data_IF_236495077246
#
_entry.id   IF_236495077246
#
_cell.length_a   1.000
_cell.length_b   1.000
_cell.length_c   1.000
_cell.angle_alpha   90.00
_cell.angle_beta   90.00
_cell.angle_gamma   90.00
#
_symmetry.space_group_name_H-M   'P 1'
#
loop_
_entity.id
_entity.type
_entity.pdbx_description
1 polymer ?
#
# COMPACT_ATOMS: atom_id res chain seq x y z
N UNK A 1 -4.50 17.35 1.01
CA UNK A 1 -4.11 16.16 -0.29
C UNK A 1 -5.61 15.32 -0.37
N UNK A 2 -5.85 15.07 -1.58
CA UNK A 2 -7.07 14.02 -1.63
C UNK A 2 -6.36 13.01 -2.00
N UNK A 3 -6.44 11.71 -1.69
CA UNK A 3 -5.97 10.49 -1.91
C UNK A 3 -7.06 9.46 -2.04
N UNK A 4 -7.06 8.26 -2.96
CA UNK A 4 -8.44 7.82 -2.88
C UNK A 4 -7.23 6.29 -2.90
N UNK A 5 -8.16 4.77 -2.49
CA UNK A 5 -7.72 4.18 -2.45
C UNK A 5 -9.45 2.83 -3.29
N UNK A 6 -8.91 1.77 -4.72
CA UNK A 6 -10.06 1.11 -5.26
C UNK A 6 -9.41 -0.10 -4.69
N UNK A 7 -10.12 -0.87 -3.87
CA UNK A 7 -10.08 -2.08 -3.29
C UNK A 7 -10.97 -3.17 -4.68
N UNK A 8 -10.39 -4.49 -5.18
CA UNK A 8 -11.13 -4.80 -6.09
C UNK A 8 -11.01 -6.42 -5.64
N UNK A 9 -11.56 -7.62 -6.18
CA UNK A 9 -10.57 -8.78 -6.51
C UNK A 9 -10.18 -9.04 -7.26
N UNK A 10 -8.87 -9.44 -7.07
CA UNK A 10 -7.92 -9.02 -8.02
C UNK A 10 -7.90 -10.79 -8.45
N UNK A 11 -7.41 -11.39 -10.02
CA UNK A 11 -7.44 -13.11 -10.40
C UNK A 11 -6.52 -13.20 -11.15
N UNK A 12 -6.33 -14.23 -12.19
CA UNK A 12 -5.40 -14.60 -12.83
C UNK A 12 -5.38 -13.65 -14.46
N UNK A 13 -6.41 -13.27 -14.61
CA UNK A 13 -6.95 -12.55 -15.85
C UNK A 13 -6.74 -10.84 -15.75
N UNK A 14 -5.24 -10.63 -16.15
CA UNK A 14 -5.06 -9.62 -16.40
C UNK A 14 -5.50 -8.20 -16.77
N UNK A 15 -6.38 -8.76 -18.13
CA UNK A 15 -7.32 -7.74 -18.84
C UNK A 15 -8.30 -7.39 -18.10
N UNK A 16 -8.50 -8.18 -17.15
CA UNK A 16 -10.04 -7.77 -16.52
C UNK A 16 -9.44 -7.33 -15.05
N UNK A 17 -8.46 -7.27 -14.95
CA UNK A 17 -7.54 -6.59 -13.25
C UNK A 17 -7.35 -5.29 -14.25
N UNK A 18 -6.72 -5.02 -15.52
CA UNK A 18 -6.67 -3.76 -15.98
C UNK A 18 -7.88 -3.06 -15.91
N UNK A 19 -9.73 -3.61 -16.44
CA UNK A 19 -10.68 -3.49 -16.56
C UNK A 19 -11.07 -2.67 -15.12
N UNK A 20 -11.11 -3.51 -13.95
CA UNK A 20 -11.01 -2.55 -12.53
C UNK A 20 -10.38 -1.74 -12.36
N UNK A 21 -9.07 -1.79 -12.67
CA UNK A 21 -8.13 -0.74 -12.50
C UNK A 21 -8.41 0.68 -13.22
N UNK A 22 -9.23 0.51 -14.50
CA UNK A 22 -9.54 1.51 -15.87
C UNK A 22 -10.93 2.52 -14.52
N UNK A 23 -11.88 1.71 -14.35
CA UNK A 23 -12.95 2.10 -12.91
C UNK A 23 -12.39 2.82 -12.37
N UNK A 24 -11.47 2.38 -11.36
CA UNK A 24 -10.78 3.10 -10.33
C UNK A 24 -10.14 4.00 -10.39
N UNK A 25 -9.41 4.41 -11.83
CA UNK A 25 -8.76 5.64 -12.22
C UNK A 25 -9.99 6.60 -12.16
N UNK A 26 -10.89 5.82 -13.82
CA UNK A 26 -11.74 6.95 -13.69
C UNK A 26 -12.22 7.87 -12.63
N UNK A 27 -12.78 7.02 -11.62
CA UNK A 27 -13.26 7.37 -10.23
C UNK A 27 -12.78 7.83 -9.31
N UNK A 28 -11.64 7.89 -9.39
CA UNK A 28 -10.28 8.45 -8.50
C UNK A 28 -10.09 10.07 -9.35
N UNK A 29 -10.02 10.55 -10.89
CA UNK A 29 -10.07 11.58 -11.57
C UNK A 29 -11.54 12.32 -11.55
N UNK A 30 -12.55 12.05 -11.91
CA UNK A 30 -13.67 12.11 -11.13
C UNK A 30 -13.83 13.39 -9.85
N UNK A 31 -13.32 12.80 -9.07
CA UNK A 31 -13.15 13.07 -7.70
C UNK A 31 -12.39 14.19 -7.42
N UNK A 32 -11.20 13.94 -8.10
CA UNK A 32 -10.01 15.55 -8.65
C UNK A 32 -9.33 14.54 -6.80
N UNK A 33 -8.73 13.33 -7.04
CA UNK A 33 -7.63 12.61 -6.49
C UNK A 33 -6.42 12.53 -6.78
N UNK A 34 -5.73 13.15 -5.76
CA UNK A 34 -4.09 13.36 -6.59
C UNK A 34 -3.40 11.79 -6.51
N UNK A 35 -3.57 10.99 -5.63
CA UNK A 35 -2.88 9.63 -5.67
C UNK A 35 -4.25 8.45 -5.67
N UNK A 36 -4.42 7.48 -6.39
CA UNK A 36 -5.31 6.50 -6.44
C UNK A 36 -4.53 5.53 -6.06
N UNK A 37 -3.96 4.39 -5.02
CA UNK A 37 -4.02 3.49 -4.32
C UNK A 37 -4.45 1.92 -4.47
N UNK A 38 -4.13 1.07 -5.28
CA UNK A 38 -4.20 -0.64 -5.23
C UNK A 38 -4.00 -1.49 -4.46
N UNK A 39 -4.76 -2.46 -4.02
CA UNK A 39 -3.81 -3.29 -3.10
C UNK A 39 -2.83 -4.13 -3.56
N UNK A 40 -2.32 -5.30 -2.37
CA UNK A 40 -1.22 -5.97 -2.96
C UNK A 40 -1.09 -6.92 -4.83
N UNK A 41 -0.44 -6.93 -5.09
CA UNK A 41 -0.76 -7.74 -6.66
C UNK A 41 -1.96 -7.08 -7.03
N UNK A 42 -2.45 -6.58 -7.67
CA UNK A 42 -3.36 -5.96 -7.72
C UNK A 42 -3.31 -6.19 -9.58
N UNK A 43 -2.36 -5.84 -10.21
CA UNK A 43 -1.98 -5.76 -11.30
C UNK A 43 -2.12 -7.56 -11.96
N UNK A 44 -1.28 -8.28 -11.19
CA UNK A 44 -1.31 -9.69 -11.82
C UNK A 44 -1.83 -10.65 -10.96
N UNK A 45 -3.03 -10.24 -9.85
CA UNK A 45 -3.15 -10.96 -8.62
C UNK A 45 -2.07 -11.67 -7.89
N UNK A 46 -2.75 -11.94 -6.72
CA UNK A 46 -1.77 -12.11 -5.63
C UNK A 46 -1.73 -14.36 -5.48
N UNK A 47 -0.11 -14.78 -6.00
CA UNK A 47 -0.13 -15.90 -5.74
C UNK A 47 0.22 -16.59 -4.58
N UNK A 48 -0.22 -17.99 -3.95
CA UNK A 48 -1.39 -18.74 -4.82
C UNK A 48 -2.56 -18.52 -4.19
N UNK A 49 -2.97 -17.59 -4.33
CA UNK A 49 -4.66 -17.25 -3.36
C UNK A 49 -5.28 -17.05 -4.70
N UNK A 50 -4.84 -16.03 -5.43
CA UNK A 50 -5.70 -15.50 -6.88
C UNK A 50 -5.31 -15.65 -8.35
N UNK A 51 -3.97 -16.33 -7.77
CA UNK A 51 -3.43 -16.71 -9.34
C UNK A 51 -2.29 -17.97 -8.99
N UNK A 52 -1.92 -18.48 -10.02
CA UNK A 52 -0.83 -18.98 -9.97
C UNK A 52 0.37 -18.71 -10.66
N UNK A 53 1.54 -18.52 -9.51
CA UNK A 53 3.07 -17.99 -9.93
C UNK A 53 4.09 -18.25 -11.17
N UNK A 54 3.22 -19.87 -11.87
CA UNK A 54 3.72 -19.71 -13.24
C UNK A 54 3.02 -18.83 -14.59
N UNK A 55 2.08 -18.55 -13.79
CA UNK A 55 1.50 -17.60 -14.89
C UNK A 55 1.53 -16.27 -15.45
N UNK A 56 2.43 -15.76 -14.18
CA UNK A 56 3.13 -14.47 -14.07
C UNK A 56 4.17 -14.44 -14.89
N UNK A 57 4.16 -13.89 -16.18
CA UNK A 57 5.44 -13.39 -17.27
C UNK A 57 6.25 -12.31 -17.33
N UNK A 58 7.24 -11.88 -17.09
CA UNK A 58 7.97 -11.12 -17.27
C UNK A 58 7.04 -9.92 -17.99
N UNK A 59 7.39 -10.10 -19.28
CA UNK A 59 6.39 -9.96 -20.66
C UNK A 59 4.98 -9.42 -20.13
N UNK A 60 4.01 -10.14 -19.31
CA UNK A 60 2.90 -9.65 -19.27
C UNK A 60 2.92 -8.28 -17.70
N UNK A 61 3.95 -8.85 -17.08
CA UNK A 61 4.08 -7.97 -15.99
C UNK A 61 4.78 -6.44 -16.87
N UNK A 62 5.39 -6.36 -17.47
CA UNK A 62 5.77 -5.39 -18.34
C UNK A 62 4.82 -4.42 -18.93
N UNK A 63 3.81 -5.65 -19.92
CA UNK A 63 2.89 -5.15 -20.21
C UNK A 63 1.56 -4.29 -19.52
N UNK A 64 1.16 -4.80 -18.43
CA UNK A 64 0.43 -4.43 -17.66
C UNK A 64 1.11 -2.88 -16.66
N UNK A 65 2.33 -2.85 -16.60
CA UNK A 65 3.08 -1.67 -16.00
C UNK A 65 3.04 -0.75 -16.98
N UNK A 66 3.17 -1.14 -18.00
CA UNK A 66 3.22 0.27 -19.47
C UNK A 66 1.63 0.47 -19.39
N UNK A 67 0.53 -0.23 -19.24
CA UNK A 67 -0.47 0.20 -19.59
C UNK A 67 -1.08 0.96 -17.96
N UNK A 68 -0.65 1.11 -17.25
CA UNK A 68 -0.40 1.37 -15.87
C UNK A 68 -0.38 3.10 -15.66
N UNK A 69 1.25 3.28 -16.31
CA UNK A 69 1.94 4.00 -17.11
C UNK A 69 0.92 5.23 -17.62
N UNK A 70 0.34 4.59 -18.93
CA UNK A 70 -0.18 5.42 -19.74
C UNK A 70 -1.48 5.83 -19.08
N UNK A 71 -2.07 5.08 -17.94
CA UNK A 71 -3.67 5.69 -17.44
C UNK A 71 -2.98 6.36 -16.46
N UNK A 72 -1.71 6.61 -15.79
CA UNK A 72 -1.55 8.10 -14.92
C UNK A 72 -1.27 9.10 -15.67
N UNK A 73 -0.88 9.04 -16.78
CA UNK A 73 -0.22 10.17 -17.76
C UNK A 73 -1.54 10.51 -18.55
N UNK A 74 -2.85 9.39 -18.96
CA UNK A 74 -4.01 10.12 -19.73
C UNK A 74 -4.93 11.02 -18.64
N UNK A 75 -4.91 10.37 -17.28
CA UNK A 75 -5.53 10.74 -15.88
C UNK A 75 -5.88 11.79 -15.78
N UNK A 76 -4.33 12.49 -15.07
CA UNK A 76 -3.17 13.06 -14.47
C UNK A 76 -3.42 12.30 -12.61
N UNK A 77 -3.62 11.51 -12.37
CA UNK A 77 -3.91 10.55 -11.15
C UNK A 77 -2.06 9.84 -11.25
N UNK A 78 -1.89 10.43 -10.35
CA UNK A 78 -1.24 9.48 -9.62
C UNK A 78 -1.06 8.14 -9.50
N UNK A 79 -0.55 6.68 -9.75
CA UNK A 79 -0.99 5.35 -9.23
C UNK A 79 0.09 4.95 -8.24
N UNK A 80 -0.68 4.26 -7.21
CA UNK A 80 0.21 3.25 -6.65
C UNK A 80 -0.62 1.68 -7.00
N UNK A 81 0.57 1.22 -7.54
CA UNK A 81 0.21 -0.13 -8.24
C UNK A 81 0.84 -1.44 -7.51
N UNK A 82 0.02 -2.24 -6.95
CA UNK A 82 0.96 -3.30 -6.24
C UNK A 82 1.13 -4.74 -7.45
N UNK A 83 1.91 -5.16 -7.83
CA UNK A 83 2.11 -6.12 -8.94
C UNK A 83 3.71 -7.26 -8.57
N UNK A 84 3.23 -8.41 -9.01
CA UNK A 84 4.61 -9.15 -9.45
C UNK A 84 5.51 -8.07 -10.05
N UNK A 85 7.17 -8.31 -9.64
CA UNK A 85 7.96 -7.52 -10.55
C UNK A 85 8.92 -8.47 -10.65
N UNK A 86 9.52 -8.59 -12.14
CA UNK A 86 10.48 -9.08 -12.51
C UNK A 86 11.75 -8.12 -12.71
N UNK A 87 13.29 -8.86 -11.90
CA UNK A 87 14.45 -7.57 -11.93
C UNK A 87 15.66 -8.23 -11.94
N UNK A 88 16.48 -8.55 -12.79
CA UNK A 88 17.57 -9.10 -12.57
C UNK A 88 17.57 -10.54 -12.76
N UNK A 89 16.46 -11.20 -13.12
CA UNK A 89 16.27 -12.41 -13.16
C UNK A 89 15.30 -12.79 -11.89
N UNK A 90 15.37 -12.15 -11.12
CA UNK A 90 14.29 -11.96 -9.34
C UNK A 90 13.26 -11.94 -9.52
N UNK A 91 12.35 -12.03 -8.72
CA UNK A 91 10.83 -12.23 -8.80
C UNK A 91 10.79 -11.44 -7.48
N UNK A 92 9.90 -10.48 -7.33
CA UNK A 92 9.98 -9.31 -6.03
C UNK A 92 8.29 -9.35 -6.03
N UNK A 93 7.27 -9.01 -5.02
CA UNK A 93 6.32 -8.57 -4.67
C UNK A 93 6.18 -7.12 -4.12
N UNK A 94 5.99 -6.08 -5.15
CA UNK A 94 6.30 -4.74 -5.44
C UNK A 94 5.34 -4.10 -5.39
N UNK A 95 5.16 -2.91 -5.02
CA UNK A 95 3.93 -1.89 -5.15
C UNK A 95 5.17 -0.34 -5.79
N UNK A 96 4.60 -0.38 -7.25
CA UNK A 96 5.27 0.94 -7.85
C UNK A 96 4.38 2.26 -7.80
N UNK A 97 4.98 3.56 -7.86
CA UNK A 97 4.46 4.70 -7.77
C UNK A 97 4.97 5.63 -9.46
N UNK A 98 3.35 5.28 -10.23
CA UNK A 98 3.77 6.57 -11.48
C UNK A 98 2.59 7.59 -10.70
N UNK A 99 3.62 8.28 -11.65
CA UNK A 99 3.69 10.10 -11.34
C UNK A 99 2.18 10.72 -12.79
N UNK A 100 1.78 11.86 -12.06
CA UNK A 100 0.96 12.45 -13.33
C UNK A 100 1.66 12.43 -15.17
N UNK A 101 2.25 12.20 -15.49
CA UNK A 101 3.68 12.05 -16.46
C UNK A 101 3.63 10.80 -16.72
N UNK A 102 3.18 9.54 -16.44
CA UNK A 102 3.22 8.42 -16.40
C UNK A 102 4.94 7.95 -15.56
N UNK A 103 5.85 8.46 -15.00
CA UNK A 103 6.82 8.14 -14.83
C UNK A 103 6.82 7.45 -13.56
N UNK A 104 7.82 6.32 -13.45
CA UNK A 104 8.12 5.70 -11.79
C UNK A 104 8.60 6.22 -11.09
N UNK A 105 8.36 6.79 -9.97
CA UNK A 105 8.62 7.59 -9.08
C UNK A 105 9.02 7.24 -7.63
N UNK A 106 8.53 5.86 -7.63
CA UNK A 106 9.04 5.33 -6.57
C UNK A 106 8.54 3.80 -6.75
N UNK A 107 9.46 2.66 -6.07
CA UNK A 107 9.50 1.44 -5.91
C UNK A 107 9.70 1.07 -4.32
N UNK A 108 8.50 0.26 -4.12
CA UNK A 108 8.45 -0.79 -2.49
C UNK A 108 8.77 -2.23 -3.04
N UNK A 109 9.56 -2.86 -2.99
CA UNK A 109 9.70 -4.73 -3.08
C UNK A 109 9.84 -4.78 -1.40
N UNK A 110 8.55 -5.69 -1.09
CA UNK A 110 7.88 -6.78 -0.16
C UNK A 110 9.37 -7.01 1.06
N UNK A 111 9.55 -6.31 1.93
CA UNK A 111 10.81 -6.86 2.84
C UNK A 111 10.58 -7.60 3.83
N UNK A 112 9.43 -8.20 4.12
CA UNK A 112 8.83 -9.22 5.48
C UNK A 112 7.94 -10.48 4.60
N UNK A 113 8.56 -11.25 4.05
CA UNK A 113 7.91 -12.38 3.13
C UNK A 113 7.49 -13.46 4.43
N UNK A 114 6.21 -13.73 4.10
CA UNK A 114 5.66 -15.15 4.82
C UNK A 114 6.08 -15.93 4.10
N UNK A 115 6.17 -17.06 4.98
CA UNK A 115 6.16 -18.97 4.43
C UNK A 115 6.23 -19.18 2.76
N UNK A 116 4.89 -19.02 2.02
CA UNK A 116 5.32 -19.16 0.25
C UNK A 116 5.71 -17.79 -0.03
N UNK A 117 5.68 -16.98 0.30
CA UNK A 117 6.37 -15.72 -0.32
C UNK A 117 7.99 -15.98 -0.28
N UNK A 118 8.58 -16.45 0.95
CA UNK A 118 9.92 -16.72 1.08
C UNK A 118 10.75 -17.85 0.38
N UNK A 119 9.61 -18.71 -0.29
CA UNK A 119 10.11 -19.71 -1.46
C UNK A 119 10.51 -19.17 -2.96
N UNK A 120 9.10 -17.91 -2.91
CA UNK A 120 8.95 -17.47 -4.55
C UNK A 120 9.30 -15.89 -4.82
N UNK A 121 9.37 -15.36 -3.71
CA UNK A 121 10.12 -13.87 -3.93
C UNK A 121 11.39 -13.28 -3.49
N UNK A 122 12.10 -12.48 -3.70
CA UNK A 122 13.21 -12.35 -3.09
C UNK A 122 12.88 -10.40 -2.23
N UNK A 123 13.17 -10.76 -1.12
CA UNK A 123 12.88 -9.37 -0.32
C UNK A 123 13.53 -8.31 -0.41
N UNK A 124 13.11 -7.36 -0.97
CA UNK A 124 13.16 -5.68 -0.69
C UNK A 124 14.62 -5.14 0.20
N UNK A 125 15.00 -4.77 -0.30
CA UNK A 125 15.67 -3.31 0.49
C UNK A 125 15.24 -2.08 0.01
N UNK A 126 14.49 -1.65 -0.79
CA UNK A 126 14.11 -0.26 -1.12
C UNK A 126 13.74 0.12 -0.08
N UNK A 127 13.99 1.76 0.51
CA UNK A 127 12.99 2.40 1.74
C UNK A 127 11.01 2.52 1.45
N UNK A 128 11.38 3.02 -0.10
CA UNK A 128 9.64 2.71 -0.65
C UNK A 128 9.29 4.16 0.33
N UNK A 129 9.67 5.18 -0.16
CA UNK A 129 9.39 6.75 0.46
C UNK A 129 9.33 7.54 -0.85
N UNK A 130 8.48 8.38 -1.16
CA UNK A 130 8.49 9.66 -2.24
C UNK A 130 7.51 10.79 -1.44
N UNK A 131 8.03 11.79 -2.22
CA UNK A 131 6.74 12.86 -1.50
C UNK A 131 5.71 13.47 -2.70
N UNK A 132 4.57 13.46 -2.69
CA UNK A 132 3.54 14.52 -3.11
C UNK A 132 2.68 15.45 -2.96
N UNK A 133 2.97 16.31 -3.58
CA UNK A 133 2.31 18.07 -3.13
C UNK A 133 2.41 18.04 -1.49
N UNK A 134 3.96 17.73 -1.28
CA UNK A 134 4.21 18.08 0.45
C UNK A 134 4.08 17.38 1.52
N UNK A 135 3.10 15.91 1.04
CA UNK A 135 3.07 14.97 2.04
C UNK A 135 4.04 13.92 1.82
N UNK A 136 4.94 13.64 2.96
CA UNK A 136 5.92 12.19 2.74
C UNK A 136 5.07 11.36 2.72
N UNK A 137 5.76 10.21 1.72
CA UNK A 137 4.74 9.26 1.76
C UNK A 137 5.11 7.72 1.93
N UNK A 138 5.36 6.89 2.78
CA UNK A 138 6.15 5.73 3.02
C UNK A 138 5.02 4.10 2.13
N UNK A 139 5.60 3.25 1.59
CA UNK A 139 4.49 2.27 1.74
C UNK A 139 5.26 0.98 2.37
N UNK A 140 4.52 0.27 2.34
CA UNK A 140 4.47 -1.43 3.60
C UNK A 140 3.71 -2.18 2.83
N UNK A 141 4.10 -3.48 2.62
CA UNK A 141 3.19 -4.45 2.03
C UNK A 141 3.02 -5.51 2.66
N UNK A 142 1.20 -5.87 3.25
CA UNK A 142 0.98 -6.40 3.88
C UNK A 142 1.68 -7.10 4.93
N UNK A 143 2.24 -8.09 5.11
CA UNK A 143 2.81 -8.83 6.29
C UNK A 143 3.89 -8.14 7.01
N UNK A 144 4.43 -6.88 6.39
CA UNK A 144 5.26 -5.96 7.00
C UNK A 144 4.83 -5.41 7.86
N UNK A 145 3.61 -5.42 8.40
CA UNK A 145 2.39 -4.90 9.43
C UNK A 145 2.88 -5.24 10.34
N UNK A 146 3.58 -6.65 10.35
CA UNK A 146 3.89 -7.05 11.86
C UNK A 146 5.27 -6.75 12.82
N UNK A 147 6.32 -6.37 11.48
CA UNK A 147 7.54 -5.96 12.48
C UNK A 147 7.20 -4.45 12.47
N UNK A 148 7.90 -4.09 13.66
CA UNK A 148 7.53 -2.60 14.28
C UNK A 148 8.75 -1.66 13.58
N UNK A 149 9.77 -2.61 13.02
CA UNK A 149 11.27 -1.62 12.89
C UNK A 149 11.11 -1.42 11.56
N UNK A 150 10.10 -1.58 10.46
CA UNK A 150 9.66 -0.85 8.97
C UNK A 150 9.19 -0.22 9.41
N UNK A 151 8.26 0.39 10.53
CA UNK A 151 7.27 1.71 10.40
C UNK A 151 8.25 2.76 11.29
N UNK A 152 8.86 2.33 12.05
CA UNK A 152 10.10 3.08 12.82
C UNK A 152 10.81 3.47 11.79
N UNK A 153 11.56 3.03 10.86
CA UNK A 153 12.41 3.79 9.82
C UNK A 153 11.22 4.97 8.87
N UNK A 154 9.48 4.60 8.72
CA UNK A 154 9.34 5.74 7.90
C UNK A 154 8.87 6.35 9.58
N UNK A 155 8.94 6.52 10.35
CA UNK A 155 9.09 7.60 11.50
C UNK A 155 9.91 8.56 11.38
N UNK A 156 11.12 7.83 11.21
CA UNK A 156 12.27 8.59 11.53
C UNK A 156 12.73 8.90 9.98
N UNK A 157 12.37 8.59 8.92
CA UNK A 157 12.01 9.57 7.54
C UNK A 157 11.09 10.78 7.84
N UNK A 158 10.57 10.60 9.04
CA UNK A 158 9.50 11.78 9.33
C UNK A 158 7.97 11.29 7.90
N UNK A 159 8.06 10.36 7.69
CA UNK A 159 6.62 10.13 6.62
C UNK A 159 5.22 10.60 7.75
N UNK A 160 3.97 11.14 6.94
CA UNK A 160 3.40 11.71 7.00
C UNK A 160 2.10 10.40 7.57
N UNK A 161 1.88 10.13 6.24
CA UNK A 161 1.17 8.69 5.47
C UNK A 161 1.73 7.26 5.42
N UNK A 162 1.49 6.16 6.02
CA UNK A 162 2.06 4.93 4.94
C UNK A 162 0.64 4.45 4.40
N UNK A 163 0.96 4.54 3.11
CA UNK A 163 0.10 3.77 2.65
C UNK A 163 0.79 1.59 2.30
N UNK A 164 -0.56 0.95 2.56
CA UNK A 164 -0.21 -0.53 2.90
C UNK A 164 -1.15 -0.96 2.13
N UNK A 165 -0.80 -2.19 0.83
CA UNK A 165 -1.35 -2.86 -0.27
C UNK A 165 -1.48 -4.25 0.86
N UNK A 166 -2.88 -4.35 0.85
CA UNK A 166 -2.83 -6.02 1.05
C UNK A 166 -3.69 -6.87 0.42
N UNK A 167 -3.51 -8.04 0.45
CA UNK A 167 -3.90 -9.35 -0.17
C UNK A 167 -4.01 -10.10 0.92
N UNK A 168 -4.90 -10.14 2.11
CA UNK A 168 -5.08 -11.27 3.42
C UNK A 168 -6.53 -11.47 3.53
N UNK A 169 -6.35 -12.43 3.08
CA UNK A 169 -7.86 -13.26 2.90
C UNK A 169 -7.88 -14.46 4.00
N UNK A 170 -8.77 -14.43 5.01
CA UNK A 170 -8.75 -15.66 5.81
C UNK A 170 -10.50 -16.30 6.00
N UNK A 171 -10.55 -17.60 5.54
CA UNK A 171 -11.62 -18.27 6.19
C UNK A 171 -12.18 -17.58 7.60
N UNK A 172 -12.95 -17.41 7.65
CA UNK A 172 -13.34 -17.56 8.94
C UNK A 172 -12.99 -17.00 10.36
N UNK A 173 -11.61 -16.08 9.86
CA UNK A 173 -11.12 -15.45 11.51
C UNK A 173 -11.56 -14.35 12.08
N UNK A 174 -12.69 -13.88 12.77
CA UNK A 174 -12.86 -12.22 13.02
C UNK A 174 -11.93 -12.13 14.06
N UNK A 175 -11.07 -12.87 14.40
CA UNK A 175 -9.83 -12.62 15.13
C UNK A 175 -8.63 -12.29 14.32
N UNK A 176 -8.86 -12.89 13.59
CA UNK A 176 -7.53 -12.33 12.90
C UNK A 176 -7.56 -10.71 12.06
N UNK A 177 -8.91 -10.48 11.88
CA UNK A 177 -9.41 -9.31 11.62
C UNK A 177 -9.17 -8.30 12.45
N UNK A 178 -9.40 -8.63 14.17
CA UNK A 178 -8.83 -7.78 14.86
C UNK A 178 -7.75 -7.54 15.49
N UNK A 179 -6.37 -9.02 14.84
CA UNK A 179 -5.29 -8.43 15.24
C UNK A 179 -4.40 -7.76 14.34
N UNK A 180 -5.17 -7.65 12.96
CA UNK A 180 -4.15 -7.26 12.06
C UNK A 180 -4.67 -5.65 11.83
N UNK A 181 -6.02 -5.46 12.42
CA UNK A 181 -6.62 -3.84 12.94
C UNK A 181 -6.31 -3.37 13.91
N UNK A 182 -5.72 -3.92 15.13
CA UNK A 182 -4.74 -3.72 15.96
C UNK A 182 -3.33 -3.02 15.73
N UNK A 183 -2.79 -3.97 14.83
CA UNK A 183 -1.55 -3.51 14.10
C UNK A 183 -1.87 -2.65 13.63
N UNK A 184 -2.41 -2.42 12.36
CA UNK A 184 -2.74 -0.66 11.83
C UNK A 184 -2.98 0.59 12.76
N UNK A 185 -3.87 -0.11 13.70
CA UNK A 185 -3.91 1.32 14.96
C UNK A 185 -2.30 1.32 15.71
N UNK A 186 -2.44 0.64 15.92
CA UNK A 186 -0.88 0.66 16.88
C UNK A 186 0.18 1.23 16.21
N UNK A 187 0.53 0.56 14.15
CA UNK A 187 1.61 1.41 13.62
C UNK A 187 1.58 2.91 13.55
N UNK A 188 0.41 3.51 12.88
CA UNK A 188 -0.03 4.39 13.38
C UNK A 188 -0.07 5.56 14.56
N UNK A 189 -0.76 4.89 15.78
CA UNK A 189 -0.55 5.64 16.46
C UNK A 189 1.52 5.85 17.13
N UNK A 190 1.91 4.71 17.31
CA UNK A 190 3.35 4.63 17.85
C UNK A 190 4.25 5.28 16.77
N UNK A 191 4.01 5.79 15.64
CA UNK A 191 4.92 6.30 14.44
C UNK A 191 4.05 7.77 14.48
N UNK A 192 3.16 8.12 14.67
CA UNK A 192 2.53 9.25 14.47
C UNK A 192 1.90 9.75 13.27
N UNK A 193 1.74 8.80 12.56
CA UNK A 193 1.38 8.93 10.99
C UNK A 193 0.32 8.42 10.90
N UNK A 194 -0.39 8.71 9.75
CA UNK A 194 -1.63 8.07 9.42
C UNK A 194 -1.56 6.42 8.55
N UNK A 195 -2.33 6.32 8.41
CA UNK A 195 -2.27 4.72 7.53
C UNK A 195 -3.31 4.81 6.55
N UNK A 196 -3.25 4.22 5.22
CA UNK A 196 -4.43 3.73 4.04
C UNK A 196 -3.87 2.27 4.03
N UNK A 197 -4.50 1.50 4.66
CA UNK A 197 -5.36 -0.03 4.04
C UNK A 197 -5.79 -0.01 2.93
N UNK A 198 -5.42 -0.34 1.73
CA UNK A 198 -5.83 -1.41 0.98
C UNK A 198 -6.44 -2.61 0.66
N UNK A 199 -7.05 -3.93 0.56
CA UNK A 199 -7.03 -5.13 0.58
C UNK A 199 -7.82 -5.64 -0.53
N UNK A 200 -7.52 -6.27 -1.18
CA UNK A 200 -8.03 -7.21 -1.70
C UNK A 200 -9.62 -7.72 -1.54
N UNK A 201 -10.34 -7.85 -2.67
CA UNK A 201 -11.72 -8.24 -2.24
C UNK A 201 -12.34 -9.62 -2.61
N UNK A 202 -11.02 -10.48 -2.94
CA UNK A 202 -11.12 -12.32 -2.78
C UNK A 202 -11.52 -12.42 -1.95
N UNK A 203 -11.77 -13.92 -1.40
CA UNK A 203 -12.48 -14.44 -0.87
C UNK A 203 -12.22 -14.16 0.72
N UNK A 204 -12.90 -13.62 1.23
CA UNK A 204 -12.88 -13.64 3.16
C UNK A 204 -11.85 -12.54 3.46
N UNK A 205 -12.06 -11.25 2.92
CA UNK A 205 -10.57 -10.61 3.24
C UNK A 205 -10.82 -9.80 4.66
N UNK A 206 -9.25 -10.32 4.85
CA UNK A 206 -9.47 -10.28 7.12
C UNK A 206 -9.05 -8.82 7.52
N UNK A 207 -8.68 -8.27 6.59
CA UNK A 207 -8.07 -6.63 7.02
C UNK A 207 -8.59 -5.48 5.57
N UNK A 208 -9.15 -4.50 6.99
CA UNK A 208 -10.30 -4.27 6.41
C UNK A 208 -9.07 -3.02 5.09
N UNK A 209 -10.33 -2.28 3.78
CA UNK A 209 -9.97 -1.16 3.42
C UNK A 209 -10.23 0.05 3.92
N UNK A 210 -9.01 0.87 4.89
CA UNK A 210 -9.74 1.22 5.67
C UNK A 210 -8.31 2.65 5.49
N UNK A 211 -8.98 4.19 6.07
CA UNK A 211 -7.84 5.33 6.18
C UNK A 211 -8.34 5.55 7.84
N UNK A 212 -6.62 5.42 8.86
CA UNK A 212 -6.24 5.42 10.00
C UNK A 212 -5.53 6.91 9.96
N UNK A 213 -6.46 7.32 11.31
CA UNK A 213 -5.44 8.72 11.46
C UNK A 213 -4.47 8.61 12.64
N UNK A 214 -3.26 9.36 12.59
CA UNK A 214 -2.43 9.50 13.43
C UNK A 214 -2.64 9.34 14.95
N UNK A 215 -3.79 9.06 15.18
CA UNK A 215 -4.55 8.37 17.11
C UNK A 215 -4.80 6.87 16.72
N UNK A 216 -4.65 6.15 15.15
CA UNK A 216 -4.94 4.89 15.49
C UNK A 216 -6.59 4.80 15.09
N UNK A 217 -7.42 6.11 15.14
CA UNK A 217 -8.63 6.06 14.82
C UNK A 217 -8.94 5.65 13.46
N UNK A 218 -10.17 4.56 12.87
CA UNK A 218 -10.45 4.46 12.14
C UNK A 218 -11.79 5.95 11.35
N UNK A 219 -11.05 6.56 10.28
CA UNK A 219 -12.09 7.66 9.75
C UNK A 219 -13.12 7.38 8.74
N UNK A 220 -12.07 6.12 7.71
CA UNK A 220 -13.04 5.56 6.45
C UNK A 220 -13.09 4.30 6.38
N UNK A 221 -13.91 3.65 5.67
CA UNK A 221 -13.83 2.26 5.42
C UNK A 221 -14.47 1.95 4.70
N UNK A 222 -13.81 0.82 4.21
CA UNK A 222 -14.96 0.65 2.92
C UNK A 222 -14.56 -1.14 2.66
N UNK A 223 -15.67 -2.06 2.40
CA UNK A 223 -15.78 -3.32 2.60
C UNK A 223 -16.11 -4.01 0.84
N UNK A 224 -16.60 -3.15 0.02
CA UNK A 224 -16.98 -3.66 -1.24
C UNK A 224 -15.74 -2.63 -1.83
N UNK A 225 -16.52 -3.34 -3.69
CA UNK A 225 -15.63 -2.57 -4.60
C UNK A 225 -15.91 -1.25 -4.63
N UNK A 226 -15.02 0.22 -5.47
CA UNK A 226 -15.10 1.32 -5.34
C UNK A 226 -14.41 2.05 -4.33
N UNK A 227 -14.55 3.53 -5.05
CA UNK A 227 -13.35 4.80 -4.33
C UNK A 227 -14.04 4.85 -3.11
N UNK A 228 -12.90 4.62 -2.03
CA UNK A 228 -12.64 5.03 -1.07
C UNK A 228 -11.97 6.61 -0.79
N UNK A 229 -12.15 7.85 -0.57
CA UNK A 229 -11.84 8.78 -0.93
C UNK A 229 -11.33 9.98 0.87
N UNK A 230 -10.07 9.32 1.08
CA UNK A 230 -9.64 10.16 1.90
C UNK A 230 -8.85 11.85 1.97
N UNK A 231 -9.42 13.16 2.74
CA UNK A 231 -8.41 14.05 2.54
C UNK A 231 -7.28 14.16 3.64
N UNK A 232 -6.16 13.71 3.11
CA UNK A 232 -5.45 13.28 4.13
C UNK A 232 -3.96 15.13 4.05
N UNK A 233 -3.92 15.48 5.68
CA UNK A 233 -2.91 16.63 5.79
C UNK A 233 -2.00 16.37 6.13
N UNK A 234 -0.56 17.06 6.62
CA UNK A 234 0.43 16.77 7.59
C UNK A 234 -0.43 16.87 8.87
N UNK A 235 0.13 15.96 9.52
CA UNK A 235 -0.89 15.69 11.16
C UNK A 235 -0.12 16.99 11.88
N UNK A 236 -1.35 17.69 12.86
CA UNK A 236 -0.91 18.62 13.28
C UNK A 236 -0.73 17.98 14.56
N UNK A 237 0.61 18.77 15.11
CA UNK A 237 1.22 18.50 16.73
C UNK A 237 0.04 19.06 17.79
N UNK A 238 -0.31 17.66 18.28
CA UNK A 238 -0.74 17.24 19.34
C UNK A 238 -0.11 17.45 20.70
N UNK A 239 -0.72 17.75 22.24
CA UNK A 239 -0.01 17.08 23.03
C UNK A 239 0.83 15.70 23.02
N UNK A 240 0.32 14.86 22.73
CA UNK A 240 0.40 13.11 22.82
C UNK A 240 1.63 13.09 21.69
N UNK A 241 1.23 13.96 20.68
CA UNK A 241 2.70 13.90 19.51
C UNK A 241 3.66 14.37 19.99
N UNK A 242 3.78 15.66 20.83
CA UNK A 242 4.94 16.45 21.08
C UNK A 242 5.81 15.29 21.88
N UNK A 243 5.01 14.95 22.62
CA UNK A 243 5.58 14.21 23.73
C UNK A 243 6.52 13.24 23.47
N UNK A 244 5.21 12.29 21.71
CA UNK A 244 6.58 11.44 21.27
C UNK A 244 7.64 11.46 20.27
N UNK A 245 7.78 12.52 19.93
CA UNK A 245 8.95 12.98 18.81
C UNK A 245 9.87 13.43 19.93
N UNK A 246 9.78 14.06 21.00
CA UNK A 246 10.71 14.67 21.65
C UNK A 246 11.77 13.11 22.80
N UNK A 247 10.61 12.47 23.22
CA UNK A 247 11.06 11.18 23.57
C UNK A 247 11.80 10.22 22.55
N UNK A 248 11.36 10.28 21.03
CA UNK A 248 12.33 9.52 20.39
C UNK A 248 13.60 9.84 19.74
N UNK A 249 13.61 11.34 20.08
CA UNK A 249 14.85 11.54 20.05
C UNK A 249 16.33 11.99 21.23
N UNK A 250 15.66 11.64 21.98
CA UNK A 250 16.12 11.41 23.37
C UNK A 250 16.54 9.92 23.33
N UNK A 251 15.38 8.77 22.65
CA UNK A 251 16.32 7.25 22.93
C UNK A 251 16.75 7.15 21.68
N UNK A 252 17.11 8.13 20.49
CA UNK A 252 18.54 7.70 19.43
C UNK A 252 19.50 8.22 20.09
N UNK A 253 20.29 9.30 20.94
CA UNK A 253 21.30 9.82 21.02
C UNK A 253 21.89 9.14 22.16
N UNK A 254 21.03 8.17 22.79
CA UNK A 254 21.21 6.83 23.51
C UNK A 254 21.57 5.89 23.73
N UNK A 255 21.75 5.37 21.92
CA UNK A 255 21.86 4.50 20.95
C UNK A 255 23.38 4.72 20.32
N UNK A 256 23.96 5.65 20.60
CA UNK A 256 25.53 6.13 20.04
C UNK A 256 26.28 6.21 21.01
#
# INVERSE_FOLDING_TARGET
MKIACYPFAAGADMEENLRHIRLGVKAAAEQGARLLCFQECALTGYPPVETEIESITEEKCVFGLRAVSALARESGVCILMGTVLYDGGRRYNSALVFDEKGREICRYDKRALWGWDAENFTPGERDGIFTLDGIKIGIRICFDVRFPELFRALFDAQADLCVMPFCDTAEHLPERRRILTGHLRTRAAENVMQILSVNSLSRYPAVPTAWFDQNGRIRKQRNKEGLLLCEVTVPEEDFGMQGRRVNAELFREKRT
#
